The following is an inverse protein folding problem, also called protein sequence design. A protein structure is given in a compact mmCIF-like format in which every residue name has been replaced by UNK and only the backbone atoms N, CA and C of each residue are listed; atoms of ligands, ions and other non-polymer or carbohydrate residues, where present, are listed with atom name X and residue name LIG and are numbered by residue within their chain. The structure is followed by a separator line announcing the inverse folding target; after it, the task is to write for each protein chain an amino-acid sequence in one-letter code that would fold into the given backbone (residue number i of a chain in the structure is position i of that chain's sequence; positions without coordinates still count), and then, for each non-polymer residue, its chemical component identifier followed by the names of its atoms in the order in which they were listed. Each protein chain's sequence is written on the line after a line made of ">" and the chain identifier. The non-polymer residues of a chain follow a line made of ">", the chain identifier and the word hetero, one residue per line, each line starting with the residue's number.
data_IF_793818955011
#
_entry.id   IF_793818955011
#
_cell.length_a   1.000
_cell.length_b   1.000
_cell.length_c   1.000
_cell.angle_alpha   90.00
_cell.angle_beta   90.00
_cell.angle_gamma   90.00
#
_symmetry.space_group_name_H-M   'P 1'
#
loop_
_entity.id
_entity.type
_entity.pdbx_description
1 polymer ?
#
# COMPACT_ATOMS: atom_id res chain seq x y z
N UNK A 1 -5.78 -18.22 4.75
CA UNK A 1 -6.94 -18.89 3.96
C UNK A 1 -6.41 -18.36 2.47
N UNK A 2 -7.00 -19.19 1.26
CA UNK A 2 -6.44 -19.11 -0.11
C UNK A 2 -6.21 -17.46 -0.65
N UNK A 3 -8.35 -16.70 0.00
CA UNK A 3 -8.32 -15.74 -0.46
C UNK A 3 -7.58 -14.35 0.12
N UNK A 4 -6.85 -14.94 1.52
CA UNK A 4 -5.99 -14.10 2.54
C UNK A 4 -4.50 -13.42 1.13
N UNK A 5 -4.02 -14.96 0.80
CA UNK A 5 -2.89 -14.56 -0.21
C UNK A 5 -3.40 -13.99 -1.46
N UNK A 6 -4.70 -13.89 -2.49
CA UNK A 6 -5.16 -13.43 -2.95
C UNK A 6 -4.67 -11.90 -2.95
N UNK A 7 -5.39 -11.33 -1.73
CA UNK A 7 -5.25 -10.24 -1.43
C UNK A 7 -4.31 -9.56 -1.16
N UNK A 8 -2.78 -10.08 -0.14
CA UNK A 8 -1.73 -10.14 -0.21
C UNK A 8 -1.19 -10.05 -2.13
N UNK A 9 -1.34 -10.40 -2.49
CA UNK A 9 -0.32 -11.07 -3.65
C UNK A 9 -1.28 -9.73 -4.82
N UNK A 10 -2.60 -9.35 -4.80
CA UNK A 10 -2.80 -8.10 -5.51
C UNK A 10 -2.36 -6.32 -5.05
N UNK A 11 -2.07 -6.69 -3.22
CA UNK A 11 -1.71 -5.61 -2.70
C UNK A 11 -0.01 -5.15 -3.13
N UNK A 12 0.41 -6.29 -2.71
CA UNK A 12 2.13 -6.30 -3.34
C UNK A 12 2.22 -6.27 -4.92
N UNK A 13 1.47 -6.57 -5.95
CA UNK A 13 1.72 -6.34 -7.13
C UNK A 13 1.48 -4.74 -7.43
N UNK A 14 0.27 -4.33 -6.90
CA UNK A 14 0.68 -2.57 -6.66
C UNK A 14 1.19 -1.60 -6.61
N UNK A 15 1.98 -2.53 -5.10
CA UNK A 15 3.19 -1.55 -4.50
C UNK A 15 4.30 -1.34 -5.25
N UNK A 16 4.58 -2.72 -5.81
CA UNK A 16 5.74 -2.57 -6.90
C UNK A 16 5.64 -1.89 -7.88
N UNK A 17 4.32 -1.34 -8.65
CA UNK A 17 4.25 -1.61 -9.97
C UNK A 17 3.80 -0.06 -9.79
N UNK A 18 3.20 0.78 -9.05
CA UNK A 18 2.91 2.24 -8.57
C UNK A 18 3.34 3.62 -8.91
N UNK A 19 4.34 3.34 -8.55
CA UNK A 19 5.39 4.31 -9.35
C UNK A 19 5.48 4.53 -10.67
N UNK A 20 5.32 3.67 -11.67
CA UNK A 20 5.23 3.81 -13.36
C UNK A 20 3.77 3.51 -13.87
N UNK A 21 2.78 3.89 -12.76
CA UNK A 21 1.44 3.95 -13.47
C UNK A 21 0.66 4.90 -13.79
N UNK A 22 -0.02 5.17 -15.05
CA UNK A 22 -0.35 6.16 -15.50
C UNK A 22 -1.78 6.74 -14.92
N UNK A 23 -2.01 7.77 -15.00
CA UNK A 23 -3.33 7.98 -14.32
C UNK A 23 -4.42 7.09 -14.69
N UNK A 24 -4.70 6.08 -16.14
CA UNK A 24 -5.55 5.35 -16.65
C UNK A 24 -5.27 4.05 -15.78
N UNK A 25 -3.91 3.93 -15.10
CA UNK A 25 -3.47 2.36 -14.57
C UNK A 25 -4.07 2.44 -13.47
N UNK A 26 -3.80 3.70 -12.85
CA UNK A 26 -4.60 4.04 -11.39
C UNK A 26 -5.95 3.97 -11.36
N UNK A 27 -6.67 4.24 -12.16
CA UNK A 27 -8.14 4.23 -12.43
C UNK A 27 -8.61 2.62 -12.38
N UNK A 28 -7.76 1.57 -13.20
CA UNK A 28 -7.85 0.28 -13.10
C UNK A 28 -7.61 -0.43 -12.11
N UNK A 29 -6.71 0.19 -11.65
CA UNK A 29 -5.97 -0.17 -10.20
C UNK A 29 -7.67 -0.11 -9.14
N UNK A 30 -7.84 1.13 -8.97
CA UNK A 30 -9.22 1.01 -8.22
C UNK A 30 -10.34 -0.02 -8.89
N UNK A 31 -10.43 -0.19 -9.86
CA UNK A 31 -11.32 -1.01 -10.40
C UNK A 31 -11.03 -2.55 -9.90
N UNK A 32 -9.59 -3.12 -9.75
CA UNK A 32 -9.25 -4.08 -9.01
C UNK A 32 -9.49 -4.43 -7.50
N UNK A 33 -9.34 -3.19 -6.98
CA UNK A 33 -9.42 -3.08 -5.92
C UNK A 33 -10.88 -3.23 -5.60
N UNK A 34 -11.35 -3.12 -6.20
CA UNK A 34 -13.10 -2.92 -5.27
C UNK A 34 -13.65 -4.52 -5.22
N UNK A 35 -13.39 -5.18 -5.71
CA UNK A 35 -13.37 -6.64 -5.80
C UNK A 35 -13.11 -6.90 -4.18
N UNK A 36 -12.34 -6.48 -3.52
CA UNK A 36 -12.25 -6.56 -2.70
C UNK A 36 -12.50 -6.08 -1.39
N UNK A 37 -14.04 -4.81 -1.53
CA UNK A 37 -14.62 -4.12 -0.91
C UNK A 37 -14.76 -4.44 0.70
N UNK A 38 -15.31 -5.82 0.74
CA UNK A 38 -15.66 -6.37 2.16
C UNK A 38 -14.95 -6.44 2.93
N UNK A 39 -13.81 -6.89 2.15
CA UNK A 39 -12.00 -6.86 3.04
C UNK A 39 -11.56 -5.66 2.79
N UNK A 40 -12.06 -4.48 2.78
CA UNK A 40 -10.94 -3.13 2.21
C UNK A 40 -10.24 -3.23 3.60
N UNK A 41 -10.38 -3.51 4.69
CA UNK A 41 -9.47 -2.97 5.89
C UNK A 41 -8.25 -4.08 5.56
N UNK A 42 -8.41 -5.11 5.48
CA UNK A 42 -7.52 -6.40 5.61
C UNK A 42 -6.14 -5.73 4.30
N UNK A 43 -6.84 -5.44 3.10
CA UNK A 43 -5.93 -5.00 2.32
C UNK A 43 -5.57 -3.97 2.13
N UNK A 44 -5.62 -2.49 3.57
CA UNK A 44 -5.38 -0.97 3.74
C UNK A 44 -4.24 -1.91 4.83
N UNK A 45 -4.73 -2.57 5.42
CA UNK A 45 -3.62 -3.51 6.67
C UNK A 45 -2.15 -3.79 5.75
N UNK A 46 -2.45 -4.82 4.93
CA UNK A 46 -1.31 -5.53 4.29
C UNK A 46 -0.57 -4.22 3.65
N UNK A 47 -1.34 -3.06 2.84
CA UNK A 47 -0.23 -2.07 2.47
C UNK A 47 0.56 -1.36 3.94
N UNK A 48 -0.65 -1.42 4.81
CA UNK A 48 0.46 -0.32 5.95
C UNK A 48 1.41 -1.35 6.83
N UNK A 49 1.48 -2.61 7.07
CA UNK A 49 2.02 -3.33 6.91
C UNK A 49 3.78 -3.58 6.25
N UNK A 50 3.23 -3.46 5.33
CA UNK A 50 4.30 -3.23 4.35
C UNK A 50 5.31 -2.40 4.13
N UNK A 51 4.71 -1.16 4.27
CA UNK A 51 5.10 0.44 4.70
C UNK A 51 6.01 0.64 5.95
N UNK A 52 4.93 -0.05 6.86
CA UNK A 52 6.28 -0.06 8.18
C UNK A 52 7.32 -1.16 7.67
N UNK A 53 7.28 -2.17 7.04
CA UNK A 53 8.95 -2.65 6.60
C UNK A 53 9.93 -1.99 5.80
N UNK A 54 9.27 -1.16 5.34
CA UNK A 54 10.15 -0.44 4.56
C UNK A 54 10.37 0.58 5.58
N UNK A 55 9.85 1.40 6.63
CA UNK A 55 10.35 2.04 7.26
C UNK A 55 11.21 1.31 8.14
N UNK A 56 11.22 0.19 8.97
CA UNK A 56 12.15 -0.65 9.53
C UNK A 56 13.06 -0.76 8.83
N UNK A 57 13.45 -1.49 7.79
CA UNK A 57 14.74 -1.61 6.89
C UNK A 57 15.35 -0.47 6.51
N UNK A 58 14.88 0.60 6.53
CA UNK A 58 15.33 1.64 6.55
C UNK A 58 16.37 2.05 7.32
N UNK A 59 15.57 2.03 8.72
CA UNK A 59 16.30 2.69 9.77
C UNK A 59 16.96 1.45 10.24
N UNK A 60 16.70 0.18 9.98
CA UNK A 60 17.84 -0.53 10.78
C UNK A 60 18.64 -1.26 9.90
N UNK A 61 18.29 -1.62 8.53
CA UNK A 61 18.70 -2.43 7.42
C UNK A 61 18.67 -3.94 7.93
N UNK A 62 18.09 -4.42 8.66
CA UNK A 62 17.27 -5.35 9.17
C UNK A 62 16.36 -6.28 8.75
N UNK A 63 16.99 -7.22 8.18
CA UNK A 63 15.95 -8.08 7.37
C UNK A 63 14.92 -9.20 8.24
N UNK A 64 15.44 -9.74 9.49
CA UNK A 64 14.81 -10.47 10.32
C UNK A 64 13.60 -10.09 10.89
N UNK A 65 13.96 -8.67 11.24
CA UNK A 65 12.28 -7.63 11.58
C UNK A 65 11.32 -7.89 10.53
N UNK A 66 11.26 -7.90 9.45
CA UNK A 66 10.43 -7.73 8.31
C UNK A 66 9.39 -8.91 8.51
N UNK A 67 7.88 -8.04 8.02
CA UNK A 67 6.91 -9.48 7.74
C UNK A 67 6.96 -9.81 6.12
N UNK A 68 7.09 -8.89 5.90
CA UNK A 68 7.17 -9.21 3.97
C UNK A 68 8.76 -9.67 4.04
N UNK A 69 9.14 -10.52 4.33
CA UNK A 69 10.70 -11.44 4.52
C UNK A 69 10.81 -11.63 2.74
N UNK A 70 10.18 -12.13 1.95
CA UNK A 70 9.85 -13.02 0.43
C UNK A 70 10.01 -11.55 -0.30
N UNK A 71 9.56 -10.16 -0.03
CA UNK A 71 9.46 -9.08 -0.98
C UNK A 71 10.85 -8.13 -0.70
N UNK A 72 11.78 -8.65 0.11
CA UNK A 72 12.67 -7.74 0.33
C UNK A 72 13.42 -6.67 -0.53
N UNK A 73 13.26 -7.46 -1.76
CA UNK A 73 14.16 -6.68 -3.18
C UNK A 73 13.17 -5.14 -3.41
N UNK A 74 11.77 -5.77 -3.02
CA UNK A 74 10.84 -4.62 -3.50
C UNK A 74 10.86 -3.93 -2.31
N UNK A 75 11.43 -3.95 -0.84
CA UNK A 75 11.20 -3.22 0.03
C UNK A 75 12.35 -2.47 0.08
N UNK A 76 13.51 -3.12 0.10
CA UNK A 76 15.02 -2.42 -0.44
C UNK A 76 14.82 -1.37 -1.58
N UNK A 77 14.09 -1.92 -2.50
CA UNK A 77 13.80 -0.37 -3.70
C UNK A 77 13.06 0.62 -3.22
N UNK A 78 11.67 0.58 -2.31
CA UNK A 78 10.91 1.68 -2.24
C UNK A 78 12.10 2.41 -0.67
N UNK A 79 12.84 1.63 -0.24
CA UNK A 79 13.38 2.61 1.22
C UNK A 79 14.33 3.39 0.56
N UNK A 80 14.93 2.63 -0.49
CA UNK A 80 16.08 3.78 -0.85
C UNK A 80 15.16 5.06 -1.92
N UNK A 81 14.36 4.53 -2.49
CA UNK A 81 13.31 6.23 -3.05
C UNK A 81 13.11 7.24 -2.39
N UNK A 82 12.29 6.64 -1.35
CA UNK A 82 11.45 7.55 -0.20
C UNK A 82 12.06 8.15 0.60
N UNK A 83 11.66 9.20 1.07
CA UNK A 83 12.41 9.61 2.33
C UNK A 83 11.48 8.97 3.69
N UNK A 84 11.80 9.79 4.78
CA UNK A 84 11.05 9.04 5.98
C UNK A 84 9.65 9.95 5.91
N UNK A 85 9.87 11.48 5.63
CA UNK A 85 8.87 12.16 5.55
C UNK A 85 7.41 11.41 4.78
N UNK A 86 7.83 11.08 3.46
CA UNK A 86 7.19 10.80 2.55
C UNK A 86 6.61 9.12 2.93
N UNK A 87 7.40 7.92 3.65
CA UNK A 87 6.73 6.86 4.07
C UNK A 87 5.37 7.24 5.17
N UNK A 88 5.74 8.42 6.01
CA UNK A 88 5.35 9.13 7.31
C UNK A 88 3.32 9.48 6.19
N UNK A 89 3.64 10.18 5.53
CA UNK A 89 2.91 10.61 4.96
C UNK A 89 1.91 9.61 3.86
N UNK A 90 2.63 8.50 3.25
CA UNK A 90 1.32 7.23 3.01
C UNK A 90 1.23 6.81 4.55
N UNK A 91 1.37 6.55 5.24
CA UNK A 91 1.07 5.29 6.53
C UNK A 91 0.35 6.48 7.02
N UNK A 92 0.09 7.70 6.81
CA UNK A 92 -0.74 8.47 7.57
C UNK A 92 -2.26 8.59 6.62
N UNK A 93 -2.21 8.83 4.86
CA UNK A 93 -3.31 8.49 3.90
C UNK A 93 -3.48 7.23 3.78
N UNK A 94 -3.26 6.46 4.46
CA UNK A 94 -3.44 4.80 4.74
C UNK A 94 -4.47 5.03 6.44
N UNK A 95 -4.55 5.39 7.26
CA UNK A 95 -5.18 5.88 7.80
C UNK A 95 -6.30 6.34 8.08
N UNK A 96 -6.27 7.88 7.07
CA UNK A 96 -7.18 8.97 6.87
C UNK A 96 -8.19 7.81 5.59
N UNK A 97 -7.77 6.95 5.03
CA UNK A 97 -8.26 6.30 3.83
C UNK A 97 -9.12 5.21 4.80
N UNK A 98 -8.47 4.75 5.69
CA UNK A 98 -9.90 3.73 6.87
C UNK A 98 -10.84 4.26 7.47
N UNK A 99 -11.10 5.88 8.17
CA UNK A 99 -11.51 6.71 8.45
C UNK A 99 -12.43 6.59 7.92
N UNK A 100 -12.40 7.75 6.78
CA UNK A 100 -13.05 8.21 5.62
C UNK A 100 -14.11 6.56 5.15
N UNK A 101 -13.62 5.86 5.17
CA UNK A 101 -14.44 4.69 4.40
C UNK A 101 -15.20 4.12 5.27
N UNK A 102 -14.84 4.15 6.87
CA UNK A 102 -15.95 4.01 7.82
C UNK A 102 -16.44 4.66 8.36
N UNK A 103 -16.31 6.31 7.63
CA UNK A 103 -17.72 7.27 7.97
C UNK A 103 -18.36 7.06 6.12
N UNK A 104 -18.73 5.73 5.72
CA UNK A 104 -19.17 5.44 4.53
C UNK A 104 -19.09 6.75 3.25
N UNK A 105 -17.78 7.38 2.83
CA UNK A 105 -17.54 8.23 1.91
C UNK A 105 -17.21 7.09 0.37
N UNK A 106 -17.59 7.49 -0.56
CA UNK A 106 -17.45 7.05 -1.72
C UNK A 106 -16.15 6.31 -1.61
N UNK A 107 -16.03 5.55 -2.39
CA UNK A 107 -14.88 3.90 -2.52
C UNK A 107 -13.53 4.72 -3.23
N UNK A 108 -14.06 4.99 -4.31
CA UNK A 108 -13.88 4.66 -5.64
C UNK A 108 -12.46 6.35 -5.40
N UNK A 109 -13.24 7.16 -5.02
CA UNK A 109 -12.66 8.93 -4.60
C UNK A 109 -11.34 8.65 -3.79
N UNK A 110 -11.74 7.37 -2.09
CA UNK A 110 -10.76 7.59 -1.00
C UNK A 110 -9.89 6.55 -1.60
N UNK A 111 -9.89 5.96 -2.54
CA UNK A 111 -8.79 4.67 -3.22
C UNK A 111 -7.87 5.42 -4.41
N UNK A 112 -8.46 6.87 -5.12
CA UNK A 112 -7.97 7.18 -5.93
C UNK A 112 -6.97 8.25 -5.25
N UNK A 113 -7.42 9.04 -4.20
CA UNK A 113 -6.85 10.19 -3.42
C UNK A 113 -5.72 9.19 -2.87
N UNK A 114 -5.65 7.98 -2.09
CA UNK A 114 -4.75 7.08 -1.52
C UNK A 114 -3.68 6.65 -2.82
N UNK A 115 -4.47 6.23 -4.28
CA UNK A 115 -2.89 5.83 -4.87
C UNK A 115 -2.26 6.44 -5.16
N UNK A 116 -2.74 8.22 -5.65
CA UNK A 116 -2.28 9.38 -5.78
C UNK A 116 -1.37 9.78 -4.99
N UNK A 117 -1.58 9.65 -3.54
CA UNK A 117 -0.75 9.68 -2.36
C UNK A 117 0.79 9.06 -2.41
N UNK A 118 0.48 8.11 -2.73
CA UNK A 118 1.41 6.65 -2.84
C UNK A 118 2.36 6.83 -3.73
N UNK A 119 1.64 7.05 -4.95
CA UNK A 119 2.46 7.49 -6.09
C UNK A 119 3.54 8.50 -6.51
N UNK A 120 3.01 9.20 -5.77
CA UNK A 120 4.16 10.58 -5.07
C UNK A 120 5.07 10.36 -4.29
N UNK A 121 5.27 9.60 -3.61
CA UNK A 121 6.69 9.25 -2.59
C UNK A 121 7.13 8.12 -3.13
#
# INVERSE_FOLDING_TARGET
>A
SEHFNEIKDEAVRLLKNIDTMELGDLVEAVKRISAYKIEITDYLDILMIWYRDVLIYKATMNIDRLIFGEEIDSIRERAKKSSYEGIETILEALEKAKARLRANVNFDLVMELLLLTIKEN
#
